data_IF_819598338341
#
_entry.id   IF_819598338341
#
_cell.length_a   1.000
_cell.length_b   1.000
_cell.length_c   1.000
_cell.angle_alpha   90.00
_cell.angle_beta   90.00
_cell.angle_gamma   90.00
#
_symmetry.space_group_name_H-M   'P 1'
#
loop_
_entity.id
_entity.type
_entity.pdbx_description
1 polymer ?
#
# COMPACT_ATOMS: atom_id res chain seq x y z
N UNK A 1 -11.03 58.87 15.61
CA UNK A 1 -11.46 58.08 16.68
C UNK A 1 -12.28 57.01 15.52
N UNK A 2 -13.44 57.28 15.00
CA UNK A 2 -13.84 56.34 14.01
C UNK A 2 -13.23 55.79 12.74
N UNK A 3 -12.55 56.26 12.13
CA UNK A 3 -11.54 55.45 11.38
C UNK A 3 -10.75 54.45 11.40
N UNK A 4 -10.15 54.59 12.51
CA UNK A 4 -9.22 53.53 13.35
C UNK A 4 -10.55 52.41 13.59
N UNK A 5 -11.51 52.29 14.20
CA UNK A 5 -12.35 51.36 14.60
C UNK A 5 -12.89 50.59 13.36
N UNK A 6 -13.26 51.09 12.56
CA UNK A 6 -13.23 50.83 11.24
C UNK A 6 -12.39 49.66 10.52
N UNK A 7 -11.28 50.56 10.31
CA UNK A 7 -9.79 49.58 9.99
C UNK A 7 -9.25 48.52 10.94
N UNK A 8 -9.66 48.47 12.02
CA UNK A 8 -9.46 47.38 13.11
C UNK A 8 -10.88 46.26 13.17
N UNK A 9 -11.70 46.74 12.82
CA UNK A 9 -13.21 46.15 12.22
C UNK A 9 -12.69 44.60 10.57
N UNK A 10 -12.20 46.17 9.60
CA UNK A 10 -11.79 45.06 8.42
C UNK A 10 -10.38 44.03 8.59
N UNK A 11 -9.84 44.21 9.07
CA UNK A 11 -8.65 43.70 9.82
C UNK A 11 -8.85 42.78 10.36
N UNK A 12 -10.05 42.52 11.40
CA UNK A 12 -9.99 41.67 12.40
C UNK A 12 -10.79 40.21 11.49
N UNK A 13 -12.03 41.29 10.28
CA UNK A 13 -12.98 40.30 9.24
C UNK A 13 -11.78 39.71 8.67
N UNK A 14 -11.00 40.45 7.63
CA UNK A 14 -9.64 39.74 7.57
C UNK A 14 -9.04 38.82 7.57
N UNK A 15 -8.86 38.58 9.13
CA UNK A 15 -7.95 37.67 9.73
C UNK A 15 -9.12 36.96 9.72
N UNK A 16 -10.38 36.72 9.80
CA UNK A 16 -11.37 35.56 10.02
C UNK A 16 -11.30 34.99 9.19
N UNK A 17 -11.62 35.69 7.78
CA UNK A 17 -12.07 35.06 6.52
C UNK A 17 -10.44 34.35 5.78
N UNK A 18 -9.34 34.85 6.35
CA UNK A 18 -7.84 34.08 5.97
C UNK A 18 -7.94 32.64 6.62
N UNK A 19 -8.25 32.90 8.12
CA UNK A 19 -8.15 31.27 8.46
C UNK A 19 -9.44 30.69 8.21
N UNK A 20 -10.19 31.30 7.93
CA UNK A 20 -11.70 30.40 6.99
C UNK A 20 -11.04 29.82 5.48
N UNK A 21 -10.22 30.33 4.73
CA UNK A 21 -9.51 29.96 3.46
C UNK A 21 -8.82 28.90 3.84
N UNK A 22 -7.58 29.16 4.37
CA UNK A 22 -6.46 28.07 5.09
C UNK A 22 -7.24 27.16 5.55
N UNK A 23 -8.38 26.59 6.45
CA UNK A 23 -9.13 25.42 6.79
C UNK A 23 -9.26 25.07 5.35
N UNK A 24 -10.25 25.72 4.42
CA UNK A 24 -10.97 24.82 3.14
C UNK A 24 -9.41 24.42 2.33
N UNK A 25 -8.72 25.15 2.20
CA UNK A 25 -7.08 24.42 1.24
C UNK A 25 -6.59 23.30 1.69
N UNK A 26 -6.24 23.33 2.94
CA UNK A 26 -6.30 22.31 4.51
C UNK A 26 -7.11 20.92 3.80
N UNK A 27 -8.42 21.40 3.67
CA UNK A 27 -9.17 20.10 3.62
C UNK A 27 -9.42 20.12 2.59
N UNK A 28 -8.74 20.65 1.24
CA UNK A 28 -8.96 20.09 -0.47
C UNK A 28 -7.75 19.67 -0.35
N UNK A 29 -6.60 19.95 -0.28
CA UNK A 29 -5.12 19.65 -0.25
C UNK A 29 -4.89 17.76 0.49
N UNK A 30 -5.88 18.03 1.53
CA UNK A 30 -6.05 16.38 2.11
C UNK A 30 -6.67 15.73 1.43
N UNK A 31 -8.11 16.21 0.70
CA UNK A 31 -8.72 14.96 -0.07
C UNK A 31 -8.03 15.01 -1.14
N UNK A 32 -7.36 15.74 -1.92
CA UNK A 32 -6.04 15.77 -3.33
C UNK A 32 -5.02 14.37 -2.76
N UNK A 33 -5.03 14.33 -1.81
CA UNK A 33 -3.40 13.06 -1.49
C UNK A 33 -4.17 12.11 -1.00
N UNK A 34 -5.38 11.79 -0.40
CA UNK A 34 -6.08 10.66 -0.14
C UNK A 34 -6.23 10.30 -1.45
N UNK A 35 -7.39 10.67 -2.45
CA UNK A 35 -7.28 10.16 -3.82
C UNK A 35 -5.92 10.04 -4.50
N UNK A 36 -5.46 10.78 -4.39
CA UNK A 36 -3.78 10.15 -5.32
C UNK A 36 -3.70 8.83 -4.64
N UNK A 37 -3.17 8.56 -3.12
CA UNK A 37 -2.98 7.55 -2.47
C UNK A 37 -3.94 6.03 -2.73
N UNK A 38 -5.10 6.52 -3.33
CA UNK A 38 -6.12 5.43 -3.66
C UNK A 38 -5.78 5.00 -4.95
N UNK A 39 -5.60 6.54 -6.13
CA UNK A 39 -4.90 5.88 -7.46
C UNK A 39 -3.26 5.15 -8.12
N UNK A 40 -2.98 5.46 -6.76
CA UNK A 40 -1.54 4.61 -6.82
C UNK A 40 -1.40 3.80 -6.45
N UNK A 41 -2.29 2.89 -5.42
CA UNK A 41 -1.87 1.43 -5.08
C UNK A 41 -3.02 1.12 -6.22
N UNK A 42 -4.17 1.39 -6.82
CA UNK A 42 -4.98 0.59 -7.65
C UNK A 42 -4.10 0.54 -8.64
N UNK A 43 -3.67 1.42 -9.13
CA UNK A 43 -2.51 1.63 -10.90
C UNK A 43 -1.54 0.64 -10.04
N UNK A 44 -0.64 0.29 -8.62
CA UNK A 44 0.38 -0.85 -8.25
C UNK A 44 -0.03 -1.56 -8.57
N UNK A 45 -0.94 -2.46 -8.18
CA UNK A 45 -2.40 -3.54 -8.82
C UNK A 45 -2.72 -4.08 -9.97
N UNK A 46 -2.68 -3.07 -10.60
CA UNK A 46 -3.55 -3.19 -12.65
C UNK A 46 -2.09 -3.49 -12.77
N UNK A 47 -0.50 -3.30 -12.71
CA UNK A 47 0.70 -3.03 -13.18
C UNK A 47 1.50 -4.32 -12.62
N UNK A 48 0.95 -4.92 -11.33
CA UNK A 48 0.85 -6.45 -10.83
C UNK A 48 0.36 -7.30 -11.90
N UNK A 49 -0.81 -6.89 -12.14
CA UNK A 49 -1.81 -7.58 -12.79
C UNK A 49 -2.03 -7.88 -14.31
N UNK A 50 -1.44 -6.64 -15.12
CA UNK A 50 -0.96 -6.97 -16.17
C UNK A 50 0.63 -7.15 -16.51
N UNK A 51 1.71 -7.49 -15.65
CA UNK A 51 2.76 -8.18 -15.77
C UNK A 51 2.16 -10.09 -15.43
N UNK A 52 1.28 -10.14 -14.72
CA UNK A 52 0.68 -11.66 -14.17
C UNK A 52 0.19 -12.01 -16.14
N UNK A 53 -0.56 -11.43 -16.21
CA UNK A 53 -1.19 -11.71 -17.64
C UNK A 53 -0.54 -11.56 -19.07
N UNK A 54 0.20 -11.27 -19.00
CA UNK A 54 1.38 -10.77 -20.22
C UNK A 54 3.01 -11.39 -20.09
N UNK A 55 2.92 -12.41 -19.40
CA UNK A 55 3.83 -12.85 -19.01
C UNK A 55 3.62 -14.03 -19.45
N UNK A 56 4.38 -14.72 -20.05
CA UNK A 56 3.98 -16.39 -20.53
C UNK A 56 4.41 -17.74 -19.43
N UNK A 57 5.31 -17.52 -18.67
CA UNK A 57 5.49 -18.87 -17.70
C UNK A 57 5.25 -18.29 -16.67
N UNK A 58 4.93 -17.03 -15.91
CA UNK A 58 4.44 -16.36 -14.56
C UNK A 58 3.13 -17.15 -14.01
N UNK A 59 1.86 -17.14 -14.88
CA UNK A 59 0.68 -17.62 -14.20
C UNK A 59 0.84 -19.30 -14.17
N UNK A 60 1.80 -20.00 -15.20
CA UNK A 60 2.29 -21.37 -14.85
C UNK A 60 2.87 -21.56 -13.62
N UNK A 61 4.04 -20.80 -13.25
CA UNK A 61 5.05 -20.83 -12.03
C UNK A 61 3.53 -20.36 -10.57
N UNK A 62 3.21 -19.49 -10.88
CA UNK A 62 2.28 -19.11 -9.65
C UNK A 62 0.98 -19.97 -9.53
N UNK A 63 0.49 -21.08 -10.42
CA UNK A 63 -0.09 -22.00 -9.81
C UNK A 63 0.30 -23.18 -9.35
N UNK A 64 1.71 -23.60 -9.96
CA UNK A 64 2.36 -24.27 -8.90
C UNK A 64 2.88 -23.87 -7.87
N UNK A 65 3.09 -23.09 -7.63
CA UNK A 65 2.91 -22.37 -5.82
C UNK A 65 1.67 -22.69 -5.04
N UNK A 66 0.53 -22.39 -6.08
CA UNK A 66 -0.62 -22.89 -5.42
C UNK A 66 -1.31 -24.08 -5.13
N UNK A 67 -0.19 -24.96 -5.54
CA UNK A 67 -0.42 -26.33 -6.10
C UNK A 67 0.48 -26.97 -4.61
N UNK A 68 1.17 -26.13 -4.07
CA UNK A 68 2.35 -26.90 -2.70
C UNK A 68 3.91 -26.48 -3.31
N UNK A 69 4.15 -26.37 -4.37
CA UNK A 69 5.21 -26.62 -4.60
C UNK A 69 6.40 -25.78 -3.80
N UNK A 70 7.31 -25.89 -3.92
CA UNK A 70 8.29 -25.03 -2.72
C UNK A 70 9.38 -24.57 -3.45
N UNK A 71 10.71 -24.04 -2.87
CA UNK A 71 11.47 -23.02 -3.47
C UNK A 71 12.43 -24.19 -4.53
N UNK A 72 12.72 -25.45 -3.41
CA UNK A 72 13.57 -26.42 -4.60
C UNK A 72 12.70 -27.10 -5.48
N UNK A 73 11.44 -26.85 -5.70
CA UNK A 73 11.11 -27.37 -7.01
C UNK A 73 11.26 -26.82 -8.71
N UNK A 74 11.92 -25.40 -8.17
CA UNK A 74 11.80 -24.53 -9.21
C UNK A 74 13.13 -24.27 -9.41
N UNK A 75 13.73 -23.57 -10.79
CA UNK A 75 14.63 -23.87 -11.10
C UNK A 75 15.15 -22.17 -10.44
N UNK A 76 16.64 -22.23 -11.06
CA UNK A 76 17.26 -20.73 -10.36
C UNK A 76 16.21 -19.43 -10.81
N UNK A 77 16.20 -19.70 -12.54
CA UNK A 77 15.39 -18.56 -13.28
C UNK A 77 14.17 -18.67 -12.70
N UNK A 78 13.21 -19.68 -12.54
CA UNK A 78 12.10 -19.25 -12.23
C UNK A 78 11.68 -18.83 -10.87
N UNK A 79 12.38 -19.27 -9.74
CA UNK A 79 12.70 -18.19 -8.70
C UNK A 79 13.18 -17.13 -8.58
N UNK A 80 14.01 -16.83 -9.39
CA UNK A 80 14.79 -15.09 -9.61
C UNK A 80 12.84 -14.81 -10.14
N UNK A 81 11.85 -15.51 -10.97
CA UNK A 81 10.74 -14.88 -11.52
C UNK A 81 9.39 -14.59 -10.30
N UNK A 82 9.13 -15.23 -9.49
CA UNK A 82 8.77 -15.46 -8.45
C UNK A 82 8.83 -14.74 -7.30
N UNK A 83 10.47 -14.68 -7.48
CA UNK A 83 10.87 -13.70 -5.78
C UNK A 83 10.36 -12.56 -6.77
N UNK A 84 10.84 -12.18 -7.91
CA UNK A 84 10.95 -10.56 -8.03
C UNK A 84 9.13 -10.06 -8.17
N UNK A 85 8.37 -11.00 -8.37
CA UNK A 85 7.09 -10.95 -8.69
C UNK A 85 6.44 -10.61 -7.08
N UNK A 86 6.87 -11.45 -6.27
CA UNK A 86 6.38 -11.84 -4.98
C UNK A 86 7.00 -10.45 -3.70
N UNK A 87 7.94 -10.29 -4.60
CA UNK A 87 8.88 -8.50 -3.87
C UNK A 87 7.79 -7.80 -4.53
N UNK A 88 7.52 -7.27 -5.59
CA UNK A 88 6.46 -6.06 -5.98
C UNK A 88 5.29 -6.01 -4.77
N UNK A 89 4.57 -7.92 -5.21
CA UNK A 89 3.33 -7.28 -4.50
C UNK A 89 3.74 -6.92 -2.78
N UNK A 90 4.98 -7.43 -2.50
CA UNK A 90 5.06 -6.99 -1.17
C UNK A 90 5.27 -4.87 -0.55
N UNK A 91 6.02 -4.90 -1.85
CA UNK A 91 6.00 -3.69 -1.74
C UNK A 91 4.90 -2.81 -1.78
N UNK A 92 3.61 -3.71 -3.03
CA UNK A 92 2.64 -2.44 -2.84
C UNK A 92 1.62 -2.51 -1.90
N UNK A 93 1.83 -3.50 -0.89
CA UNK A 93 1.35 -3.80 0.68
C UNK A 93 1.70 -2.92 1.69
N UNK A 94 3.09 -3.06 1.33
CA UNK A 94 4.22 -1.94 2.15
C UNK A 94 3.67 -0.05 1.33
N UNK A 95 3.54 0.33 1.00
CA UNK A 95 3.15 1.68 0.25
C UNK A 95 1.86 2.11 0.80
N UNK A 96 0.87 1.15 0.85
CA UNK A 96 -0.91 0.89 1.71
C UNK A 96 -0.71 1.06 2.74
N UNK A 97 0.53 -0.01 3.33
CA UNK A 97 0.45 0.19 4.75
C UNK A 97 0.73 1.68 5.49
N UNK A 98 1.94 2.47 4.83
CA UNK A 98 2.42 3.51 5.17
C UNK A 98 1.30 4.74 5.16
N UNK A 99 0.75 4.07 3.44
CA UNK A 99 -0.21 5.31 3.29
C UNK A 99 -1.52 5.80 4.40
N UNK A 100 -1.80 4.39 5.10
CA UNK A 100 -2.75 4.69 6.44
C UNK A 100 -1.83 4.49 7.57
N UNK A 101 -0.89 4.25 7.49
CA UNK A 101 0.00 4.73 8.98
C UNK A 101 0.14 6.88 8.78
N UNK A 102 0.01 7.44 7.89
CA UNK A 102 0.21 8.38 7.49
C UNK A 102 -1.22 9.39 7.92
N UNK A 103 -2.27 8.63 7.82
CA UNK A 103 -3.65 9.06 7.83
C UNK A 103 -4.10 9.60 6.49
N UNK A 104 -3.27 9.39 5.51
CA UNK A 104 -4.03 9.64 3.97
C UNK A 104 -5.23 8.73 3.56
N UNK A 105 -5.05 7.52 4.15
CA UNK A 105 -6.34 6.31 3.81
C UNK A 105 -6.49 5.82 4.97
N UNK A 106 -7.88 5.83 5.29
CA UNK A 106 -8.61 5.40 6.45
C UNK A 106 -8.20 3.69 7.27
N UNK A 107 -8.45 3.20 7.72
CA UNK A 107 -8.10 1.93 8.42
C UNK A 107 -9.23 0.71 7.61
N UNK A 108 -10.17 1.04 7.35
CA UNK A 108 -10.89 -0.02 6.49
C UNK A 108 -10.28 -0.04 5.17
N UNK A 109 -9.93 0.89 4.84
CA UNK A 109 -8.61 0.34 3.28
C UNK A 109 -7.99 -0.87 3.25
N UNK A 110 -7.18 -0.95 4.63
CA UNK A 110 -6.25 -1.83 5.02
C UNK A 110 -7.20 -3.11 5.60
N UNK A 111 -8.39 -2.94 6.01
CA UNK A 111 -9.16 -4.07 6.45
C UNK A 111 -9.66 -5.07 5.11
N UNK A 112 -10.18 -4.31 4.69
CA UNK A 112 -10.95 -4.86 3.18
C UNK A 112 -10.29 -4.95 2.43
N UNK A 113 -8.69 -4.70 2.29
CA UNK A 113 -8.05 -5.17 0.92
C UNK A 113 -7.67 -6.50 0.88
N UNK A 114 -7.93 -7.26 2.24
CA UNK A 114 -7.03 -8.64 2.86
C UNK A 114 -5.84 -8.72 2.34
N UNK A 115 -5.11 -7.72 2.70
CA UNK A 115 -3.41 -7.36 2.60
C UNK A 115 -3.02 -8.89 3.04
N UNK A 116 -1.89 -9.44 1.78
CA UNK A 116 -1.48 -10.71 2.21
C UNK A 116 -2.12 -11.49 1.58
N UNK A 117 -3.69 -11.83 2.51
CA UNK A 117 -4.71 -13.06 1.60
C UNK A 117 -4.55 -13.00 0.65
N UNK A 118 -4.18 -13.35 -0.22
CA UNK A 118 -4.06 -13.20 -2.28
C UNK A 118 -3.57 -14.79 -2.03
N UNK A 119 -3.43 -15.45 -3.29
CA UNK A 119 -3.21 -16.94 -4.03
C UNK A 119 -1.13 -16.31 -4.33
N UNK A 120 -1.29 -15.45 -4.59
CA UNK A 120 0.22 -14.85 -4.26
C UNK A 120 1.36 -15.05 -3.45
N UNK A 121 0.64 -14.66 -2.33
CA UNK A 121 1.41 -14.80 -1.10
C UNK A 121 1.28 -16.09 -0.40
N UNK A 122 -0.41 -16.24 -0.01
CA UNK A 122 -0.50 -17.72 0.57
C UNK A 122 0.39 -19.08 0.31
N UNK A 123 0.98 -19.05 0.17
CA UNK A 123 1.71 -20.41 -0.05
C UNK A 123 3.08 -20.45 0.45
N UNK A 124 3.41 -21.56 0.10
CA UNK A 124 4.67 -22.44 0.97
C UNK A 124 5.82 -21.41 0.73
N UNK A 125 6.38 -21.44 -0.73
CA UNK A 125 7.21 -20.74 -1.25
C UNK A 125 7.35 -19.32 -1.00
N UNK A 126 6.45 -18.74 -0.65
CA UNK A 126 6.57 -17.55 -0.43
C UNK A 126 6.71 -17.63 1.00
N UNK A 127 6.07 -18.52 2.24
CA UNK A 127 6.46 -18.00 3.32
C UNK A 127 8.41 -18.23 3.93
N UNK A 128 8.78 -19.41 3.23
CA UNK A 128 10.11 -19.94 3.12
C UNK A 128 11.08 -18.45 2.28
N UNK A 129 10.24 -18.18 1.21
CA UNK A 129 10.97 -16.60 0.94
C UNK A 129 11.75 -15.64 1.53
N UNK A 130 10.00 -15.32 2.88
CA UNK A 130 9.58 -14.12 3.37
C UNK A 130 11.21 -14.27 5.00
N UNK A 131 11.50 -15.07 5.18
CA UNK A 131 12.30 -15.48 5.77
C UNK A 131 13.79 -14.74 5.26
N UNK A 132 14.01 -14.86 4.17
CA UNK A 132 15.10 -13.54 3.68
C UNK A 132 14.43 -12.23 3.10
N UNK A 133 13.46 -12.02 2.85
CA UNK A 133 13.21 -10.73 2.23
C UNK A 133 12.66 -9.86 3.05
N UNK A 134 12.26 -10.33 4.41
CA UNK A 134 11.44 -9.38 5.62
C UNK A 134 12.69 -8.36 5.88
N UNK A 135 14.12 -8.89 6.28
CA UNK A 135 14.84 -7.83 6.46
C UNK A 135 14.91 -6.61 5.65
N UNK A 136 14.20 -6.54 4.62
CA UNK A 136 14.16 -5.74 3.18
C UNK A 136 13.63 -4.52 3.63
N UNK A 137 12.40 -4.65 4.83
CA UNK A 137 11.28 -3.69 5.05
C UNK A 137 11.72 -3.34 6.65
N UNK A 138 10.31 -2.39 7.22
CA UNK A 138 10.49 -1.99 8.59
C UNK A 138 10.03 -2.75 9.63
N UNK A 139 10.52 -2.55 10.20
CA UNK A 139 9.94 -3.85 11.93
C UNK A 139 8.75 -3.59 11.97
N UNK A 140 7.82 -2.08 11.68
CA UNK A 140 6.24 -2.09 12.05
C UNK A 140 5.76 -2.31 11.09
N UNK A 141 6.29 -2.48 9.76
CA UNK A 141 5.38 -2.77 8.83
C UNK A 141 5.82 -4.79 8.70
N UNK A 142 6.85 -5.41 8.85
CA UNK A 142 7.14 -6.58 9.41
C UNK A 142 6.12 -7.61 10.20
N UNK A 143 5.79 -7.04 11.47
CA UNK A 143 5.05 -6.92 12.43
C UNK A 143 3.56 -6.75 12.18
N UNK A 144 3.08 -6.10 11.34
CA UNK A 144 1.63 -5.60 10.74
C UNK A 144 1.56 -6.90 9.86
N UNK A 145 2.22 -7.35 8.92
CA UNK A 145 2.42 -7.75 7.57
C UNK A 145 2.61 -9.12 7.95
N UNK A 146 3.12 -9.68 9.07
CA UNK A 146 3.12 -11.40 9.40
C UNK A 146 2.23 -11.57 10.30
N UNK A 147 1.01 -10.71 10.88
CA UNK A 147 0.00 -11.00 11.32
C UNK A 147 -1.48 -11.37 9.79
N UNK A 148 -0.88 -10.85 8.92
CA UNK A 148 -2.16 -11.09 8.01
C UNK A 148 -2.51 -13.02 7.26
N UNK A 149 -3.38 -12.79 7.23
CA UNK A 149 -4.05 -14.52 6.99
C UNK A 149 -2.99 -15.62 5.84
N UNK A 150 -2.02 -14.97 5.53
CA UNK A 150 -0.90 -15.75 5.11
C UNK A 150 0.26 -16.03 4.95
N UNK A 151 0.35 -15.63 6.75
CA UNK A 151 1.45 -16.50 7.80
C UNK A 151 0.55 -17.13 8.83
N UNK A 152 -0.34 -17.03 8.99
CA UNK A 152 -1.60 -17.88 9.52
C UNK A 152 -1.54 -19.42 9.25
N UNK A 153 -0.62 -20.73 9.59
CA UNK A 153 -1.13 -21.97 9.40
C UNK A 153 -2.22 -21.91 9.54
N UNK A 154 -3.18 -22.73 8.65
CA UNK A 154 -4.28 -23.38 8.74
C UNK A 154 -3.27 -24.81 8.73
#
# INVERSE_FOLDING_TARGET
MKTHRLAEIFGMIGVVLSLIFVGVEVNQNTNLSRNQAYLDFSESLKDLTLQIATDDVLPSLIARTVAGETRIDFSIEDQVRLNSMQIATVRVWEGLFRSWQSGLLPEETIINTNIGGGILLNNDYFREFWKEVKLQHTVDFVLFFEQQPWNVRM
#
